data_IF_587473972149
#
_entry.id   IF_587473972149
#
_cell.length_a   1.000
_cell.length_b   1.000
_cell.length_c   1.000
_cell.angle_alpha   90.00
_cell.angle_beta   90.00
_cell.angle_gamma   90.00
#
_symmetry.space_group_name_H-M   'P 1'
#
loop_
_entity.id
_entity.type
_entity.pdbx_description
1 polymer ?
#
# COMPACT_ATOMS: atom_id res chain seq x y z
N UNK A 1 -12.01 -67.09 -27.00
CA UNK A 1 -11.69 -66.28 -25.59
C UNK A 1 -10.99 -65.22 -26.30
N UNK A 2 -11.20 -64.06 -25.90
CA UNK A 2 -11.15 -62.85 -26.09
C UNK A 2 -9.82 -62.28 -24.54
N UNK A 3 -8.60 -62.05 -24.71
CA UNK A 3 -7.95 -61.75 -24.00
C UNK A 3 -8.24 -60.23 -23.30
N UNK A 4 -8.23 -59.61 -22.02
CA UNK A 4 -8.39 -58.48 -21.27
C UNK A 4 -7.42 -57.72 -22.09
N UNK A 5 -7.71 -56.33 -22.25
CA UNK A 5 -6.92 -55.19 -22.92
C UNK A 5 -5.30 -55.06 -21.88
N UNK A 6 -4.44 -55.50 -21.97
CA UNK A 6 -3.46 -54.91 -20.86
C UNK A 6 -3.56 -53.48 -20.25
N UNK A 7 -3.31 -53.45 -18.57
CA UNK A 7 -3.45 -52.20 -18.10
C UNK A 7 -3.23 -51.26 -18.61
N UNK A 8 -1.32 -51.41 -18.83
CA UNK A 8 -0.47 -50.46 -19.46
C UNK A 8 -0.92 -49.88 -21.00
N UNK A 9 -1.71 -50.43 -21.37
CA UNK A 9 -2.14 -49.74 -23.10
C UNK A 9 -3.29 -48.68 -22.60
N UNK A 10 -3.73 -48.21 -21.40
CA UNK A 10 -4.68 -46.44 -21.33
C UNK A 10 -3.69 -45.40 -21.36
N UNK A 11 -3.71 -44.86 -22.48
CA UNK A 11 -3.32 -43.77 -23.23
C UNK A 11 -3.61 -42.92 -21.39
N UNK A 12 -2.47 -42.26 -21.33
CA UNK A 12 -2.07 -41.72 -19.97
C UNK A 12 -3.73 -40.24 -20.03
N UNK A 13 -4.29 -40.03 -19.16
CA UNK A 13 -5.28 -39.41 -19.44
C UNK A 13 -4.69 -37.32 -19.29
N UNK A 14 -3.65 -37.50 -19.02
CA UNK A 14 -2.73 -36.42 -18.96
C UNK A 14 -2.15 -36.02 -20.40
N UNK A 15 -1.77 -37.18 -21.01
CA UNK A 15 -0.70 -36.69 -22.52
C UNK A 15 -1.66 -36.22 -23.62
N UNK A 16 -2.60 -35.86 -23.77
CA UNK A 16 -3.48 -35.25 -24.54
C UNK A 16 -4.20 -33.46 -24.13
N UNK A 17 -4.02 -32.75 -22.40
CA UNK A 17 -4.00 -32.34 -22.35
C UNK A 17 -2.96 -31.33 -22.61
N UNK A 18 -3.49 -30.42 -24.00
CA UNK A 18 -2.17 -29.57 -24.19
C UNK A 18 -1.89 -28.50 -22.73
N UNK A 19 -1.15 -28.51 -22.00
CA UNK A 19 -1.23 -27.21 -20.88
C UNK A 19 -1.23 -25.69 -21.64
N UNK A 20 -2.46 -25.41 -21.95
CA UNK A 20 -3.01 -24.20 -22.15
C UNK A 20 -2.23 -22.94 -22.14
N UNK A 21 -1.09 -23.13 -22.10
CA UNK A 21 -0.18 -21.81 -22.12
C UNK A 21 -0.61 -20.85 -23.15
N UNK A 22 -1.16 -19.41 -22.13
CA UNK A 22 -1.46 -18.46 -22.83
C UNK A 22 -0.24 -17.96 -24.18
N UNK A 23 -1.05 -17.55 -24.94
CA UNK A 23 -0.55 -17.22 -26.28
C UNK A 23 0.10 -16.18 -25.56
N UNK A 24 1.78 -15.18 -26.47
CA UNK A 24 2.03 -13.94 -26.11
C UNK A 24 2.31 -13.41 -26.97
N UNK A 25 1.48 -12.34 -26.98
CA UNK A 25 1.46 -11.22 -28.07
C UNK A 25 2.73 -10.20 -28.62
N UNK A 26 3.42 -10.20 -29.57
CA UNK A 26 5.16 -10.07 -29.76
C UNK A 26 4.66 -8.25 -28.38
N UNK A 27 4.23 -8.03 -28.97
CA UNK A 27 4.36 -6.17 -28.42
C UNK A 27 4.14 -7.01 -26.63
N UNK A 28 4.15 -7.53 -26.14
CA UNK A 28 3.76 -8.16 -24.95
C UNK A 28 4.66 -8.81 -23.97
N UNK A 29 5.30 -9.82 -25.42
CA UNK A 29 6.51 -10.86 -24.64
C UNK A 29 7.66 -10.03 -24.42
N UNK A 30 7.88 -9.02 -24.52
CA UNK A 30 9.08 -8.16 -23.25
C UNK A 30 8.54 -7.55 -22.70
N UNK A 31 7.28 -7.32 -21.77
CA UNK A 31 7.08 -7.16 -20.76
C UNK A 31 7.89 -5.00 -20.38
N UNK A 32 7.09 -4.72 -19.51
CA UNK A 32 7.55 -3.38 -18.84
C UNK A 32 8.02 -3.96 -17.33
N UNK A 33 9.22 -3.27 -17.29
CA UNK A 33 10.08 -2.98 -15.86
C UNK A 33 8.81 -2.05 -14.86
N UNK A 34 8.65 -2.47 -13.69
CA UNK A 34 7.91 -1.60 -12.60
C UNK A 34 8.76 -2.11 -11.14
N UNK A 35 8.94 -0.61 -10.65
CA UNK A 35 8.67 -0.39 -9.06
C UNK A 35 8.16 -0.94 -8.16
N UNK A 36 6.63 0.01 -8.74
CA UNK A 36 5.88 -0.11 -8.08
C UNK A 36 4.30 -0.22 -8.88
N UNK A 37 3.10 -0.07 -7.36
CA UNK A 37 1.95 0.06 -7.87
C UNK A 37 1.32 0.60 -7.31
N UNK A 38 0.19 1.48 -7.94
CA UNK A 38 -0.84 2.38 -7.19
C UNK A 38 -2.46 1.46 -7.58
N UNK A 39 -2.90 1.10 -6.59
CA UNK A 39 -4.37 0.24 -6.80
C UNK A 39 -5.26 1.18 -6.41
N UNK A 40 -6.64 1.34 -7.52
CA UNK A 40 -7.65 2.03 -7.49
C UNK A 40 -8.79 1.01 -7.76
N UNK A 41 -9.44 1.23 -6.87
CA UNK A 41 -10.78 0.28 -6.54
C UNK A 41 -12.30 1.19 -7.55
N UNK A 42 -12.47 0.73 -8.37
CA UNK A 42 -13.46 1.17 -9.57
C UNK A 42 -14.51 0.43 -8.81
N UNK A 43 -16.20 0.80 -9.72
CA UNK A 43 -17.29 0.18 -8.63
C UNK A 43 -17.09 -1.23 -9.20
N UNK A 44 -16.67 -2.19 -10.55
CA UNK A 44 -16.76 -3.39 -10.83
C UNK A 44 -15.09 -4.05 -11.39
N UNK A 45 -14.15 -3.43 -10.85
CA UNK A 45 -12.74 -3.84 -11.13
C UNK A 45 -12.07 -2.56 -10.33
N UNK A 46 -10.35 -3.45 -10.04
CA UNK A 46 -9.05 -2.80 -9.39
C UNK A 46 -8.90 -2.33 -10.78
N UNK A 47 -7.76 -1.05 -10.64
CA UNK A 47 -7.44 -0.85 -11.31
C UNK A 47 -5.91 -0.76 -10.87
N UNK A 48 -4.89 -1.53 -11.73
CA UNK A 48 -3.51 -1.21 -11.07
C UNK A 48 -2.51 -1.10 -12.02
N UNK A 49 -2.18 0.56 -11.60
CA UNK A 49 -0.72 1.18 -12.71
C UNK A 49 0.33 0.78 -11.54
N UNK A 50 1.05 0.09 -12.53
CA UNK A 50 2.74 0.02 -12.16
C UNK A 50 3.10 0.97 -12.77
N UNK A 51 4.16 1.39 -12.19
CA UNK A 51 5.09 2.24 -12.34
C UNK A 51 6.62 2.31 -12.19
N UNK A 52 7.14 2.72 -12.32
CA UNK A 52 8.29 3.31 -12.69
C UNK A 52 8.84 4.71 -11.76
N UNK A 53 9.11 4.34 -10.61
CA UNK A 53 9.59 6.32 -9.86
C UNK A 53 11.27 5.85 -10.23
N UNK A 54 11.39 6.66 -11.42
CA UNK A 54 12.95 7.42 -11.15
C UNK A 54 12.81 8.54 -11.06
N UNK A 55 13.74 9.40 -10.23
CA UNK A 55 13.51 10.50 -10.28
C UNK A 55 13.37 11.62 -10.81
N UNK A 56 12.17 11.48 -11.81
CA UNK A 56 10.95 11.93 -13.00
C UNK A 56 11.57 11.84 -14.45
N UNK A 57 10.77 11.69 -15.40
CA UNK A 57 9.17 11.25 -14.80
C UNK A 57 9.21 10.22 -14.19
N UNK A 58 7.88 9.82 -12.94
CA UNK A 58 7.78 8.68 -12.58
C UNK A 58 6.26 9.09 -13.35
N UNK A 59 6.32 7.27 -14.64
CA UNK A 59 5.33 6.98 -15.02
C UNK A 59 5.06 5.98 -14.69
N UNK A 60 3.17 5.78 -15.30
CA UNK A 60 2.69 4.73 -15.35
C UNK A 60 3.32 4.03 -16.57
N UNK A 61 3.91 2.45 -15.94
CA UNK A 61 4.29 1.63 -16.94
C UNK A 61 3.05 0.59 -17.94
N UNK A 62 2.04 0.34 -17.07
CA UNK A 62 1.13 -0.69 -17.43
C UNK A 62 0.11 -0.39 -16.12
N UNK A 63 -1.01 -0.40 -17.33
CA UNK A 63 -2.16 0.20 -16.28
C UNK A 63 -3.21 -1.34 -16.92
N UNK A 64 -3.19 -2.36 -15.71
CA UNK A 64 -4.21 -3.73 -15.96
C UNK A 64 -5.43 -3.53 -15.30
N UNK A 65 -6.51 -3.63 -15.75
CA UNK A 65 -7.89 -3.71 -15.29
C UNK A 65 -8.52 -4.96 -14.69
N UNK A 66 -8.57 -5.10 -13.77
CA UNK A 66 -8.97 -6.56 -12.93
C UNK A 66 -10.02 -6.90 -12.56
N UNK A 67 -11.27 -7.57 -12.72
CA UNK A 67 -12.64 -7.63 -11.96
C UNK A 67 -12.52 -7.77 -10.58
N UNK A 68 -13.22 -7.35 -9.36
CA UNK A 68 -13.33 -7.71 -7.94
C UNK A 68 -13.20 -9.05 -8.24
N UNK A 69 -13.64 -10.11 -8.44
CA UNK A 69 -13.29 -11.34 -7.68
C UNK A 69 -12.33 -11.98 -8.34
N UNK A 70 -11.26 -11.28 -8.94
CA UNK A 70 -10.13 -11.94 -9.30
C UNK A 70 -9.42 -11.61 -8.37
N UNK A 71 -9.00 -10.59 -7.75
CA UNK A 71 -8.44 -9.87 -6.87
C UNK A 71 -7.93 -10.95 -5.20
N UNK A 72 -8.61 -11.98 -4.59
CA UNK A 72 -8.65 -13.13 -4.26
C UNK A 72 -7.87 -13.87 -4.41
N UNK A 73 -7.86 -14.10 -5.71
CA UNK A 73 -6.55 -15.43 -6.05
C UNK A 73 -5.47 -14.93 -6.72
N UNK A 74 -5.37 -13.59 -6.94
CA UNK A 74 -4.41 -12.79 -7.01
C UNK A 74 -3.50 -12.63 -5.93
N UNK A 75 -3.96 -12.47 -4.80
CA UNK A 75 -3.49 -12.02 -3.32
C UNK A 75 -2.86 -13.95 -3.29
N UNK A 76 -3.85 -14.75 -3.10
CA UNK A 76 -3.73 -16.31 -2.65
C UNK A 76 -2.17 -16.36 -3.77
N UNK A 77 -2.29 -16.30 -4.77
CA UNK A 77 -1.20 -16.94 -5.93
C UNK A 77 0.07 -16.19 -5.36
N UNK A 78 0.03 -14.53 -5.23
CA UNK A 78 1.22 -13.94 -4.67
C UNK A 78 1.67 -14.61 -3.29
N UNK A 79 1.33 -14.81 -2.65
CA UNK A 79 1.42 -15.39 -1.04
C UNK A 79 2.17 -16.57 -1.48
N UNK A 80 1.43 -17.37 -1.62
CA UNK A 80 2.24 -18.73 -2.01
C UNK A 80 3.05 -18.65 -3.28
N UNK A 81 3.46 -17.51 -4.43
CA UNK A 81 4.42 -17.49 -4.87
C UNK A 81 5.82 -16.70 -4.08
N UNK A 82 5.65 -16.52 -3.24
CA UNK A 82 6.33 -15.37 -2.23
C UNK A 82 6.71 -16.72 -1.33
N UNK A 83 5.79 -17.12 -1.06
CA UNK A 83 6.38 -18.59 0.21
C UNK A 83 7.34 -19.15 -0.91
N UNK A 84 7.24 -19.97 -1.84
CA UNK A 84 8.20 -20.69 -3.05
C UNK A 84 9.25 -20.08 -3.30
N UNK A 85 9.40 -18.18 -3.55
CA UNK A 85 10.43 -17.74 -3.42
C UNK A 85 11.30 -18.41 -2.05
N UNK A 86 10.83 -17.60 -0.63
CA UNK A 86 11.52 -17.77 0.17
C UNK A 86 12.31 -19.26 0.92
N UNK A 87 11.47 -20.34 0.22
CA UNK A 87 12.04 -21.76 0.44
C UNK A 87 13.33 -21.94 -0.54
N UNK A 88 13.18 -21.41 -1.47
CA UNK A 88 13.71 -21.81 -2.31
C UNK A 88 15.35 -20.87 -2.25
N UNK A 89 15.18 -19.42 -2.29
CA UNK A 89 16.01 -17.72 -1.93
C UNK A 89 16.55 -17.72 -1.04
N UNK A 90 15.37 -17.62 -0.11
CA UNK A 90 15.78 -17.03 1.35
C UNK A 90 14.46 -15.98 1.25
N UNK A 91 15.29 -15.32 2.32
CA UNK A 91 13.88 -13.53 2.88
C UNK A 91 14.08 -13.25 1.36
N UNK A 92 13.10 -12.18 1.49
CA UNK A 92 13.05 -11.04 0.40
C UNK A 92 14.04 -9.98 0.16
N UNK A 93 14.24 -9.60 -0.44
CA UNK A 93 15.43 -8.12 -0.16
C UNK A 93 14.59 -7.15 0.11
N UNK A 94 15.10 -6.35 1.43
CA UNK A 94 14.21 -5.15 1.55
C UNK A 94 13.16 -5.38 2.51
N UNK A 95 12.57 -6.58 2.75
CA UNK A 95 11.80 -6.18 3.86
C UNK A 95 12.47 -5.62 5.56
N UNK A 96 12.06 -4.89 6.11
CA UNK A 96 11.71 -4.53 7.17
C UNK A 96 12.57 -4.90 7.85
N UNK A 97 13.73 -5.30 8.07
CA UNK A 97 14.86 -5.52 9.20
C UNK A 97 14.13 -5.30 10.43
N UNK A 98 13.59 -5.79 11.63
CA UNK A 98 13.11 -5.30 12.87
C UNK A 98 14.39 -4.61 13.52
N UNK A 99 14.05 -3.19 14.32
CA UNK A 99 15.32 -2.78 14.58
C UNK A 99 15.18 -3.10 15.94
N UNK A 100 16.22 -4.42 16.31
CA UNK A 100 16.97 -4.59 17.23
C UNK A 100 17.40 -3.06 17.86
N UNK A 101 16.42 -2.72 18.90
CA UNK A 101 16.77 -1.52 20.06
C UNK A 101 18.12 -1.90 19.93
N UNK A 102 19.16 -1.56 19.85
CA UNK A 102 20.65 -1.64 20.66
C UNK A 102 20.97 -0.46 21.34
N UNK A 103 20.69 -1.28 22.52
CA UNK A 103 20.96 -0.50 24.12
C UNK A 103 22.39 -0.23 23.87
N UNK A 104 22.07 1.69 23.92
CA UNK A 104 23.32 1.73 24.02
C UNK A 104 24.87 2.04 24.71
N UNK A 105 26.15 1.24 24.40
CA UNK A 105 27.00 1.51 25.60
C UNK A 105 27.39 2.58 26.23
N UNK A 106 27.23 3.08 27.75
CA UNK A 106 27.14 4.50 28.16
C UNK A 106 28.87 4.31 27.56
N UNK A 107 29.72 5.11 27.53
CA UNK A 107 30.79 5.96 27.24
C UNK A 107 30.97 6.11 28.68
N UNK A 108 32.59 6.17 29.12
CA UNK A 108 33.18 6.29 30.33
C UNK A 108 33.76 8.04 30.35
N UNK A 109 33.02 8.21 31.01
CA UNK A 109 33.20 10.02 31.91
C UNK A 109 34.84 10.06 32.33
N UNK A 110 35.68 10.76 31.80
CA UNK A 110 37.16 11.11 32.15
C UNK A 110 36.72 12.56 33.29
N UNK A 111 37.25 11.98 34.77
CA UNK A 111 36.73 12.91 36.01
C UNK A 111 37.80 14.45 36.13
N UNK A 112 37.29 15.29 36.18
CA UNK A 112 37.81 16.88 36.15
C UNK A 112 38.11 17.17 38.00
N UNK A 113 39.06 17.30 38.18
CA UNK A 113 40.10 17.38 39.45
C UNK A 113 38.89 18.39 39.81
N UNK A 114 38.34 18.57 41.26
CA UNK A 114 38.09 19.27 42.45
C UNK A 114 38.24 18.57 43.96
N UNK A 115 38.76 19.37 44.83
CA UNK A 115 39.13 18.68 45.99
C UNK A 115 39.27 20.29 47.16
N UNK A 116 38.89 19.98 48.15
CA UNK A 116 38.97 19.34 49.59
C UNK A 116 38.01 19.68 50.12
N UNK A 117 37.07 18.72 51.50
CA UNK A 117 36.83 19.03 52.56
C UNK A 117 35.23 18.96 52.54
N UNK A 118 34.70 17.96 53.74
CA UNK A 118 34.89 17.33 54.76
C UNK A 118 33.49 16.32 55.22
N UNK A 119 34.80 15.27 55.70
CA UNK A 119 34.03 14.00 57.12
C UNK A 119 32.89 13.88 57.26
N UNK A 120 32.04 12.33 57.26
CA UNK A 120 32.14 11.22 57.89
C UNK A 120 30.80 10.08 57.30
N UNK A 121 31.27 9.74 58.37
CA UNK A 121 30.69 8.00 58.28
C UNK A 121 29.29 7.41 57.66
N UNK A 122 29.47 6.17 57.57
CA UNK A 122 28.69 5.39 56.92
C UNK A 122 27.70 5.12 58.30
N UNK A 123 26.29 3.93 57.76
CA UNK A 123 25.79 2.94 58.34
C UNK A 123 24.16 2.57 57.94
N UNK A 124 24.28 1.32 57.32
CA UNK A 124 23.02 0.73 57.43
C UNK A 124 21.29 0.58 57.02
N UNK A 125 21.60 -0.60 56.02
CA UNK A 125 20.34 -1.14 55.87
C UNK A 125 19.10 -0.95 55.74
N UNK A 126 17.83 -0.66 55.50
CA UNK A 126 16.59 -1.01 55.49
C UNK A 126 15.96 -1.07 54.32
N UNK A 127 14.89 -2.45 54.76
CA UNK A 127 13.65 -3.13 53.45
C UNK A 127 12.66 -2.05 53.82
N UNK A 128 11.61 -1.76 52.82
CA UNK A 128 10.43 -2.45 52.59
C UNK A 128 9.27 -1.64 51.64
N UNK A 129 8.90 -2.46 50.63
CA UNK A 129 7.54 -1.81 49.99
C UNK A 129 6.46 -1.76 51.10
N UNK A 130 4.88 -1.62 50.60
CA UNK A 130 4.39 -1.21 48.98
C UNK A 130 3.43 0.10 49.14
N UNK A 131 2.53 0.33 47.50
CA UNK A 131 1.72 0.71 48.41
C UNK A 131 0.57 0.79 46.36
N UNK A 132 -0.47 0.09 46.43
CA UNK A 132 -1.66 0.35 45.72
C UNK A 132 -2.07 1.68 45.36
N UNK A 133 -2.06 1.89 43.95
CA UNK A 133 -3.62 2.12 43.82
C UNK A 133 -4.06 2.50 42.06
N UNK A 134 -5.43 2.23 41.51
CA UNK A 134 -6.07 2.41 40.52
C UNK A 134 -6.97 2.99 41.27
N UNK A 135 -8.22 4.09 40.84
CA UNK A 135 -9.33 3.67 39.42
C UNK A 135 -9.37 4.98 38.82
N UNK A 136 -10.07 4.18 37.22
CA UNK A 136 -11.64 4.10 36.94
C UNK A 136 -12.39 5.45 36.44
N UNK A 137 -13.06 5.04 35.43
CA UNK A 137 -14.44 5.86 35.33
C UNK A 137 -14.55 7.30 34.63
N UNK A 138 -14.80 7.66 33.73
CA UNK A 138 -16.28 7.16 32.55
C UNK A 138 -17.23 8.60 33.01
N UNK A 139 -17.27 9.64 31.90
CA UNK A 139 -18.47 9.95 31.51
C UNK A 139 -18.63 10.43 30.17
N UNK A 140 -19.34 10.51 29.63
CA UNK A 140 -20.95 10.18 29.32
C UNK A 140 -21.09 12.12 28.70
N UNK A 141 -22.18 11.64 27.51
CA UNK A 141 -22.78 13.51 27.53
C UNK A 141 -23.46 13.60 26.33
N UNK A 142 -24.52 12.77 25.39
CA UNK A 142 -25.21 13.26 24.24
C UNK A 142 -25.83 14.85 24.64
N UNK A 143 -25.76 15.88 23.46
CA UNK A 143 -27.66 16.17 22.67
C UNK A 143 -27.25 16.94 21.57
N UNK A 144 -28.36 16.10 20.50
CA UNK A 144 -29.14 17.03 19.65
C UNK A 144 -28.89 17.95 18.36
N UNK A 145 -29.44 17.47 17.22
CA UNK A 145 -30.01 18.83 16.23
C UNK A 145 -30.70 19.55 16.08
N UNK A 146 -30.98 19.86 14.99
CA UNK A 146 -30.72 20.91 13.81
C UNK A 146 -31.77 21.83 13.74
N UNK A 147 -31.22 23.49 13.06
CA UNK A 147 -32.18 23.66 12.30
C UNK A 147 -31.35 24.23 10.93
N UNK A 148 -32.84 23.83 9.49
CA UNK A 148 -32.46 24.27 8.16
C UNK A 148 -32.80 25.72 8.46
N UNK A 149 -32.25 26.89 6.86
CA UNK A 149 -32.39 27.63 6.70
C UNK A 149 -32.17 28.20 5.29
N UNK A 150 -32.82 28.22 3.82
CA UNK A 150 -32.24 28.58 3.01
C UNK A 150 -33.15 30.06 2.18
N UNK A 151 -32.04 30.15 1.57
CA UNK A 151 -32.70 31.95 1.04
C UNK A 151 -31.90 32.41 0.94
N UNK A 152 -31.34 33.60 -0.27
CA UNK A 152 -31.66 33.98 -1.46
C UNK A 152 -31.04 35.31 -1.87
N UNK A 153 -30.57 34.75 -3.44
CA UNK A 153 -30.01 36.21 -4.18
C UNK A 153 -30.30 37.47 -3.95
N UNK A 154 -29.28 38.18 -3.62
CA UNK A 154 -29.48 39.34 -5.77
C UNK A 154 -28.94 40.40 -5.21
N UNK A 155 -27.72 40.86 -6.56
CA UNK A 155 -27.83 42.07 -6.93
C UNK A 155 -26.85 43.18 -6.13
N UNK A 156 -25.78 43.42 -7.21
CA UNK A 156 -25.37 44.41 -7.98
C UNK A 156 -25.52 45.82 -7.18
N UNK A 157 -24.12 46.86 -7.18
CA UNK A 157 -23.85 47.55 -7.48
C UNK A 157 -22.49 48.36 -7.07
N UNK A 158 -20.93 48.14 -7.74
CA UNK A 158 -19.96 49.56 -7.54
C UNK A 158 -20.75 50.72 -8.65
N UNK A 159 -19.92 51.76 -7.76
CA UNK A 159 -18.71 52.36 -8.34
C UNK A 159 -17.88 53.08 -6.79
N UNK A 160 -16.70 53.35 -7.43
CA UNK A 160 -15.86 54.62 -6.28
C UNK A 160 -16.02 55.74 -5.84
N UNK A 161 -15.63 56.44 -4.58
CA UNK A 161 -14.66 57.20 -4.63
C UNK A 161 -13.67 57.99 -3.57
N UNK A 162 -12.56 57.88 -3.86
CA UNK A 162 -12.32 58.97 -2.49
C UNK A 162 -12.22 59.13 -0.73
N UNK A 163 -10.85 58.80 -0.39
CA UNK A 163 -10.25 59.62 0.56
C UNK A 163 -10.73 60.25 1.86
N UNK A 164 -10.58 59.78 2.59
CA UNK A 164 -9.78 60.70 3.75
C UNK A 164 -9.16 60.03 5.30
N UNK A 165 -8.07 60.07 5.84
CA UNK A 165 -7.03 60.23 7.18
C UNK A 165 -7.25 59.63 8.22
N UNK A 166 -6.57 58.80 8.92
CA UNK A 166 -6.59 58.55 10.20
C UNK A 166 -6.76 58.80 11.35
N UNK A 167 -7.13 57.52 12.04
CA UNK A 167 -6.77 57.68 13.48
C UNK A 167 -6.60 56.19 14.12
N UNK A 168 -5.51 56.05 14.84
CA UNK A 168 -4.90 54.90 15.67
C UNK A 168 -5.51 54.48 16.32
N UNK A 169 -5.74 53.16 16.39
CA UNK A 169 -6.32 52.68 17.62
C UNK A 169 -5.81 50.96 17.70
N UNK A 170 -4.69 50.29 18.93
CA UNK A 170 -4.22 48.97 18.22
C UNK A 170 -5.58 48.00 18.58
N UNK A 171 -5.11 46.79 17.41
CA UNK A 171 -5.91 45.50 17.58
C UNK A 171 -4.27 44.54 17.43
N UNK A 172 -4.84 43.75 18.79
CA UNK A 172 -3.55 42.94 18.74
C UNK A 172 -3.16 41.73 17.53
N UNK A 173 -2.85 41.70 17.03
CA UNK A 173 -2.25 40.54 16.14
C UNK A 173 -2.57 39.57 15.55
N UNK A 174 -3.47 38.71 15.09
CA UNK A 174 -4.11 37.33 14.73
C UNK A 174 -3.20 36.37 15.25
N UNK A 175 -3.64 35.63 15.79
CA UNK A 175 -2.65 34.45 16.25
C UNK A 175 -2.26 33.42 15.43
N UNK A 176 -1.12 33.66 15.10
CA UNK A 176 -0.48 32.74 13.74
C UNK A 176 -0.91 31.09 14.74
N UNK A 177 -1.12 30.75 13.03
CA UNK A 177 -1.88 28.65 13.61
C UNK A 177 -0.28 28.13 13.81
N UNK A 178 -0.33 27.75 14.74
CA UNK A 178 1.35 26.75 15.77
C UNK A 178 2.01 26.52 14.40
N UNK A 179 2.91 26.55 14.14
CA UNK A 179 4.65 26.42 13.77
C UNK A 179 4.23 24.75 13.09
N UNK A 180 3.74 24.35 12.22
CA UNK A 180 4.01 22.80 12.04
C UNK A 180 5.47 22.37 12.27
N UNK A 181 5.62 21.73 13.00
CA UNK A 181 7.04 21.30 13.22
C UNK A 181 7.29 20.32 11.65
N UNK A 182 8.57 20.64 11.35
CA UNK A 182 8.77 20.45 9.75
C UNK A 182 9.32 18.78 9.36
N UNK A 183 9.36 18.21 10.83
CA UNK A 183 9.65 16.69 10.75
C UNK A 183 8.74 15.64 11.12
N UNK A 184 7.45 16.05 10.75
CA UNK A 184 6.18 14.79 10.50
C UNK A 184 6.49 14.45 8.77
N UNK A 185 6.64 13.13 8.64
CA UNK A 185 6.89 12.83 6.87
C UNK A 185 5.31 13.06 6.62
N UNK A 186 5.27 13.84 6.02
CA UNK A 186 3.75 14.29 5.08
C UNK A 186 3.00 12.82 4.22
N UNK A 187 2.63 12.56 4.73
CA UNK A 187 1.88 10.80 4.04
C UNK A 187 1.37 11.84 2.92
N UNK A 188 2.03 11.77 1.42
CA UNK A 188 1.71 12.19 0.39
C UNK A 188 0.12 11.76 0.19
N UNK A 189 -0.74 12.53 -0.40
CA UNK A 189 -2.21 12.23 -1.03
C UNK A 189 -1.99 10.91 -2.10
N UNK A 190 -2.32 10.12 -1.90
CA UNK A 190 -2.60 9.50 -3.41
C UNK A 190 -2.85 9.39 -4.55
N UNK A 191 -4.21 10.82 -4.32
CA UNK A 191 -4.22 11.41 -5.28
C UNK A 191 -2.87 12.62 -6.01
N UNK A 192 -2.46 12.93 -5.02
CA UNK A 192 -1.39 14.34 -5.79
C UNK A 192 -0.06 13.84 -6.25
N UNK A 193 0.13 11.92 -5.95
CA UNK A 193 1.10 11.10 -6.61
C UNK A 193 0.38 11.04 -7.92
N UNK A 194 -0.83 10.38 -7.95
CA UNK A 194 -1.34 10.36 -9.32
C UNK A 194 -0.96 11.41 -10.70
N UNK A 195 -1.77 13.39 -9.94
CA UNK A 195 -1.28 14.24 -10.88
C UNK A 195 0.36 14.38 -11.29
N UNK A 196 1.41 13.74 -10.87
CA UNK A 196 2.51 13.76 -11.28
C UNK A 196 3.00 13.07 -11.74
N UNK A 197 2.09 12.00 -12.29
CA UNK A 197 2.56 10.18 -12.89
C UNK A 197 1.98 10.67 -14.62
N UNK A 198 2.54 10.43 -15.58
CA UNK A 198 2.72 10.61 -16.42
C UNK A 198 1.87 9.75 -17.29
N UNK A 199 0.76 9.39 -18.13
CA UNK A 199 0.09 8.34 -18.64
C UNK A 199 0.62 8.61 -19.64
N UNK A 200 0.54 7.65 -20.75
CA UNK A 200 0.82 7.05 -22.40
C UNK A 200 -0.39 6.90 -22.84
N UNK A 201 -1.09 7.43 -24.11
CA UNK A 201 -2.15 7.70 -24.45
C UNK A 201 -2.84 6.03 -24.74
N UNK A 202 -2.11 5.67 -25.12
CA UNK A 202 -1.79 3.73 -25.01
C UNK A 202 -1.79 2.85 -23.66
N UNK A 203 -1.53 3.59 -22.97
CA UNK A 203 -1.95 3.22 -22.01
C UNK A 203 -2.90 3.60 -20.62
N UNK A 204 -4.06 4.58 -21.45
CA UNK A 204 -4.58 5.66 -21.10
C UNK A 204 -6.35 4.15 -20.84
N UNK A 205 -6.55 3.13 -21.43
CA UNK A 205 -7.70 2.58 -20.95
C UNK A 205 -7.00 1.36 -20.75
N UNK A 206 -5.63 1.04 -20.23
CA UNK A 206 -5.05 -0.09 -19.45
C UNK A 206 -5.71 -1.70 -21.14
N UNK A 207 -4.99 -2.72 -19.68
CA UNK A 207 -5.60 -3.81 -20.76
C UNK A 207 -6.39 -4.65 -19.95
N UNK A 208 -7.01 -5.50 -19.80
CA UNK A 208 -7.93 -6.21 -19.37
C UNK A 208 -7.22 -7.64 -19.07
N UNK A 209 -7.47 -8.19 -17.48
CA UNK A 209 -7.22 -9.32 -17.95
C UNK A 209 -7.91 -10.22 -16.60
N UNK A 210 -8.82 -11.30 -16.47
CA UNK A 210 -9.16 -12.04 -15.38
C UNK A 210 -8.46 -12.96 -15.20
N UNK A 211 -6.82 -13.70 -15.28
CA UNK A 211 -6.66 -14.27 -14.59
C UNK A 211 -4.85 -13.78 -14.36
N UNK A 212 -4.04 -14.29 -13.75
CA UNK A 212 -2.79 -13.92 -13.34
C UNK A 212 -1.95 -15.00 -13.42
N UNK A 213 -0.85 -15.14 -13.82
CA UNK A 213 0.28 -16.16 -13.64
C UNK A 213 1.36 -15.70 -13.55
N UNK A 214 1.87 -16.30 -12.23
CA UNK A 214 3.42 -15.48 -11.70
C UNK A 214 4.53 -16.74 -11.75
N UNK A 215 5.34 -15.81 -12.31
CA UNK A 215 7.26 -16.60 -11.76
C UNK A 215 7.83 -15.74 -10.88
N UNK A 216 8.97 -16.46 -10.37
CA UNK A 216 10.09 -16.02 -10.30
C UNK A 216 11.53 -16.53 -10.02
N UNK A 217 12.19 -15.70 -10.32
CA UNK A 217 13.60 -15.99 -10.84
C UNK A 217 14.33 -15.48 -8.94
N UNK A 218 15.51 -15.40 -8.63
CA UNK A 218 16.28 -14.85 -7.55
C UNK A 218 16.28 -13.48 -7.31
N UNK A 219 15.90 -12.63 -8.24
CA UNK A 219 16.15 -11.28 -8.33
C UNK A 219 14.90 -10.75 -8.74
N UNK A 220 13.67 -11.11 -9.46
CA UNK A 220 12.67 -10.92 -9.68
C UNK A 220 11.62 -11.40 -9.86
N UNK A 221 10.15 -11.25 -10.35
CA UNK A 221 8.88 -11.71 -10.16
C UNK A 221 8.37 -10.93 -11.58
N UNK A 222 7.87 -11.84 -12.34
CA UNK A 222 6.95 -12.01 -13.43
C UNK A 222 5.47 -12.24 -13.12
N UNK A 223 4.61 -10.86 -13.82
CA UNK A 223 3.30 -11.33 -13.77
C UNK A 223 3.02 -11.06 -15.56
N UNK A 224 2.68 -12.54 -15.42
CA UNK A 224 1.90 -12.52 -16.78
C UNK A 224 0.01 -12.31 -16.94
N UNK A 225 0.02 -10.76 -17.13
CA UNK A 225 -1.84 -10.96 -16.82
C UNK A 225 -2.65 -11.01 -17.88
N UNK A 226 -3.15 -12.09 -17.96
CA UNK A 226 -4.06 -13.07 -19.00
C UNK A 226 -5.45 -12.87 -18.99
N UNK A 227 -5.59 -12.65 -20.39
CA UNK A 227 -7.09 -12.83 -20.76
C UNK A 227 -7.96 -14.29 -20.71
N UNK A 228 -8.39 -14.79 -20.16
CA UNK A 228 -8.89 -16.75 -20.91
C UNK A 228 -10.16 -16.22 -21.33
N UNK A 229 -10.62 -15.49 -22.90
CA UNK A 229 -11.69 -15.79 -23.78
C UNK A 229 -11.20 -17.27 -25.31
N UNK A 230 -12.20 -17.27 -25.27
CA UNK A 230 -12.62 -18.39 -25.95
C UNK A 230 -11.94 -17.55 -27.72
N UNK A 231 -11.41 -18.35 -28.52
CA UNK A 231 -10.43 -20.15 -28.28
C UNK A 231 -9.63 -20.05 -27.78
N UNK A 232 -8.53 -19.10 -27.26
CA UNK A 232 -7.37 -19.41 -26.69
C UNK A 232 -7.02 -18.47 -26.02
N UNK A 233 -6.80 -18.43 -24.63
CA UNK A 233 -6.17 -17.69 -23.55
C UNK A 233 -4.83 -16.73 -24.11
N UNK A 234 -4.68 -15.36 -23.88
CA UNK A 234 -3.09 -14.62 -24.18
C UNK A 234 -3.14 -13.98 -23.15
N UNK A 235 -1.52 -13.78 -22.98
CA UNK A 235 -1.00 -12.63 -22.19
C UNK A 235 -1.61 -11.08 -22.98
N UNK A 236 -2.07 -10.58 -22.20
CA UNK A 236 -2.68 -8.95 -22.55
C UNK A 236 -1.51 -7.92 -21.66
N UNK A 237 -1.37 -8.51 -20.37
CA UNK A 237 0.20 -7.51 -20.02
C UNK A 237 1.33 -8.66 -19.25
N UNK A 238 2.89 -8.04 -19.61
CA UNK A 238 3.42 -8.42 -19.03
C UNK A 238 4.47 -7.35 -17.44
N UNK A 239 4.45 -7.64 -16.53
CA UNK A 239 4.54 -6.42 -15.79
C UNK A 239 5.98 -7.46 -15.03
N UNK A 240 7.09 -7.15 -15.17
CA UNK A 240 8.19 -7.36 -14.36
C UNK A 240 8.67 -6.41 -12.77
N UNK A 241 9.16 -7.30 -11.98
CA UNK A 241 9.08 -6.84 -10.48
C UNK A 241 9.84 -7.16 -9.95
N UNK A 242 11.32 -6.63 -9.61
CA UNK A 242 12.44 -6.58 -8.09
C UNK A 242 11.78 -7.57 -7.26
N UNK A 243 12.16 -8.43 -7.02
CA UNK A 243 11.69 -9.03 -5.65
C UNK A 243 11.58 -8.73 -4.17
N UNK A 244 12.69 -7.18 -4.16
CA UNK A 244 11.81 -6.65 -2.93
C UNK A 244 11.45 -5.84 -2.58
N UNK A 245 10.28 -5.57 -4.13
CA UNK A 245 8.92 -4.77 -4.53
C UNK A 245 7.61 -5.62 -3.93
N UNK A 246 8.00 -6.97 -4.07
CA UNK A 246 6.93 -7.68 -3.89
C UNK A 246 6.03 -8.24 -2.92
N UNK A 247 7.19 -7.79 -1.64
CA UNK A 247 6.21 -7.83 -0.36
C UNK A 247 4.92 -6.40 -0.33
N UNK A 248 5.34 -5.27 -0.35
CA UNK A 248 4.79 -4.34 -0.87
C UNK A 248 3.92 -4.16 -1.72
N UNK A 249 3.54 -5.03 -3.09
CA UNK A 249 2.66 -5.66 -4.18
C UNK A 249 1.31 -6.42 -3.61
N UNK A 250 1.95 -6.98 -2.53
CA UNK A 250 1.00 -7.83 -1.84
C UNK A 250 0.26 -7.15 -0.48
N UNK A 251 0.95 -6.72 0.41
CA UNK A 251 -0.11 -5.75 1.26
C UNK A 251 -0.96 -4.75 0.52
N UNK A 252 -0.45 -4.03 -0.73
CA UNK A 252 -1.09 -3.14 -0.97
C UNK A 252 -2.52 -3.86 -2.02
N UNK A 253 -2.24 -5.02 -2.47
CA UNK A 253 -3.34 -5.88 -2.89
C UNK A 253 -4.61 -6.34 -1.63
N UNK A 254 -3.94 -6.46 -0.76
CA UNK A 254 -4.61 -6.75 0.28
C UNK A 254 -5.44 -5.81 0.86
N UNK A 255 -4.77 -4.64 1.36
CA UNK A 255 -5.87 -3.52 1.72
C UNK A 255 -6.49 -3.19 1.03
N UNK A 256 -6.47 -2.69 -0.31
CA UNK A 256 -7.23 -2.45 -1.50
C UNK A 256 -8.75 -3.72 -1.05
N UNK A 257 -8.24 -4.67 -0.98
CA UNK A 257 -9.13 -6.02 -1.24
C UNK A 257 -10.50 -5.95 0.19
N UNK A 258 -9.60 -5.53 0.96
CA UNK A 258 -9.90 -5.55 2.62
C UNK A 258 -11.21 -4.30 2.21
N UNK A 259 -10.51 -3.10 1.85
CA UNK A 259 -11.24 -1.74 1.95
C UNK A 259 -12.72 -2.18 0.70
N UNK A 260 -12.93 -3.00 0.17
CA UNK A 260 -14.24 -3.14 -1.23
C UNK A 260 -15.08 -4.37 -0.08
N UNK A 261 -14.22 -5.13 0.65
CA UNK A 261 -15.58 -6.16 1.46
C UNK A 261 -16.17 -5.68 2.26
N UNK A 262 -15.68 -4.88 2.91
CA UNK A 262 -16.54 -4.00 4.26
C UNK A 262 -17.50 -2.98 3.25
N UNK A 263 -17.47 -2.43 2.30
CA UNK A 263 -17.97 -1.54 1.57
C UNK A 263 -19.34 -2.24 0.74
N UNK A 264 -18.73 -3.37 0.32
CA UNK A 264 -20.15 -4.29 -1.05
C UNK A 264 -19.81 -5.56 -0.41
N UNK A 265 -19.66 -6.16 0.90
CA UNK A 265 -20.11 -7.35 1.18
C UNK A 265 -19.74 -8.33 0.05
N UNK A 266 -18.39 -8.48 -0.15
CA UNK A 266 -17.53 -9.52 -1.24
C UNK A 266 -17.51 -10.59 -0.43
N UNK A 267 -17.33 -11.87 -0.85
CA UNK A 267 -18.57 -12.40 -2.27
C UNK A 267 -19.75 -11.59 -1.66
N UNK A 268 -20.27 -11.15 -2.95
CA UNK A 268 -22.02 -11.10 -2.77
C UNK A 268 -22.53 -12.55 -2.38
N UNK A 269 -23.61 -12.60 -1.42
CA UNK A 269 -24.10 -13.88 -1.05
C UNK A 269 -24.69 -14.33 -1.97
N UNK A 270 -24.67 -15.78 -2.07
CA UNK A 270 -25.42 -17.14 -3.22
C UNK A 270 -26.71 -16.91 -2.92
N UNK A 271 -27.18 -16.28 -4.03
CA UNK A 271 -28.59 -16.00 -4.21
C UNK A 271 -29.07 -17.50 -4.67
#
# INVERSE_FOLDING_TARGET
MTFPPNPEDRPDPMENMPAVRARIPEHVARGEISTGVIVVTGGTEFLLDFVRNLPRPSCVVSRVVLPHLVMPQFIDALTTNIELFKQRYGELPGAPMPIVSASTPSQPTMPTEESPETVHDPDSSGQSAPIKSAPKAAHSGETQSPNSGIGGSSSTNHPMESNSIDVHAGSPPPAQPPAQNPNTPRRQNPQEVYDELKLRDEILSGSYANAVMIGHGPFEFSFDFITNFYPQSAVSSRVYMASGHVGRLLDSLKASWEQIRGRYGYPPPRS
#
